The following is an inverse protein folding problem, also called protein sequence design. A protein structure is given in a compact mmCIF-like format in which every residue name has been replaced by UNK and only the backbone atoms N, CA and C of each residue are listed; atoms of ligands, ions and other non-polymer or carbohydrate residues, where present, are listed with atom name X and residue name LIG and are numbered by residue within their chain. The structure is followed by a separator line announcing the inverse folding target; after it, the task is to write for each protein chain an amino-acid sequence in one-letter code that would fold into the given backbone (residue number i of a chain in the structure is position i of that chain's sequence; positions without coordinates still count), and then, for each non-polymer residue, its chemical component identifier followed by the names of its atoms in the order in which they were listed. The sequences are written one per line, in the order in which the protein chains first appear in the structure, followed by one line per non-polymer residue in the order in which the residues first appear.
data_IF_026028022876
#
_entry.id   IF_026028022876
#
_cell.length_a   1.000
_cell.length_b   1.000
_cell.length_c   1.000
_cell.angle_alpha   90.00
_cell.angle_beta   90.00
_cell.angle_gamma   90.00
#
_symmetry.space_group_name_H-M   'P 1'
#
loop_
_entity.id
_entity.type
_entity.pdbx_description
1 polymer ?
#
# COMPACT_ATOMS: atom_id res chain seq x y z
N UNK A 1 5.73 -16.64 2.22
CA UNK A 1 6.28 -15.28 3.01
C UNK A 1 7.13 -15.61 3.87
N UNK A 2 8.60 -15.10 3.97
CA UNK A 2 9.42 -15.19 4.99
C UNK A 2 8.70 -14.07 6.05
N UNK A 3 9.06 -14.41 6.80
CA UNK A 3 8.31 -13.75 8.66
C UNK A 3 9.42 -12.65 8.18
N UNK A 4 8.70 -11.15 8.24
CA UNK A 4 9.42 -9.96 7.96
C UNK A 4 10.10 -10.10 8.72
N UNK A 5 11.52 -10.20 9.18
CA UNK A 5 12.41 -9.70 10.01
C UNK A 5 11.78 -8.65 10.90
N UNK A 6 11.71 -8.82 12.09
CA UNK A 6 11.45 -7.68 12.63
C UNK A 6 12.60 -7.27 13.06
N UNK A 7 12.37 -5.60 12.62
CA UNK A 7 13.85 -4.16 12.82
C UNK A 7 14.00 -4.54 14.09
N UNK A 8 15.68 -3.80 13.95
CA UNK A 8 15.84 -3.68 15.22
C UNK A 8 15.29 -3.15 16.71
N UNK A 9 14.38 -1.81 16.15
CA UNK A 9 12.88 -1.79 16.89
C UNK A 9 11.88 -2.52 17.42
N UNK A 10 12.35 -3.87 17.25
CA UNK A 10 11.09 -4.98 17.57
C UNK A 10 9.61 -4.84 17.07
N UNK A 11 9.43 -4.10 16.60
CA UNK A 11 8.32 -4.02 16.12
C UNK A 11 7.71 -3.21 14.25
N UNK A 12 6.62 -3.92 13.42
CA UNK A 12 6.31 -3.98 11.90
C UNK A 12 6.35 -2.34 11.88
N UNK A 13 7.08 -1.95 10.70
CA UNK A 13 6.82 -0.76 10.14
C UNK A 13 7.47 0.21 11.02
N UNK A 14 8.43 -0.08 12.03
CA UNK A 14 9.27 1.05 13.19
C UNK A 14 10.78 0.94 12.42
N UNK A 15 11.06 1.89 12.37
CA UNK A 15 12.87 2.00 12.01
C UNK A 15 13.18 2.44 12.90
N UNK A 16 14.82 2.68 12.90
CA UNK A 16 15.06 3.26 13.96
C UNK A 16 16.04 3.71 13.13
N UNK A 17 16.34 5.57 13.66
CA UNK A 17 17.37 6.43 12.85
C UNK A 17 18.52 6.51 14.01
N UNK A 18 19.95 6.05 14.05
CA UNK A 18 21.06 6.31 14.57
C UNK A 18 20.83 7.30 15.85
N UNK A 19 20.43 8.84 15.24
CA UNK A 19 20.77 10.42 16.44
C UNK A 19 18.86 10.52 16.47
N UNK A 20 18.27 10.39 15.91
CA UNK A 20 17.20 10.82 15.47
C UNK A 20 15.31 10.01 16.06
N UNK A 21 15.73 9.18 16.98
CA UNK A 21 14.84 7.87 17.55
C UNK A 21 14.26 7.08 16.17
N UNK A 22 12.63 7.11 16.23
CA UNK A 22 12.34 5.99 15.67
C UNK A 22 10.81 6.94 14.78
N UNK A 23 11.28 6.24 13.48
CA UNK A 23 10.08 6.50 12.58
C UNK A 23 9.47 5.41 11.84
N UNK A 24 8.13 5.77 11.47
CA UNK A 24 7.64 4.81 10.61
C UNK A 24 7.09 4.84 9.14
N UNK A 25 7.08 3.82 8.74
CA UNK A 25 6.45 4.09 7.33
C UNK A 25 5.89 3.20 6.78
N UNK A 26 4.26 3.38 5.93
CA UNK A 26 3.29 2.45 5.59
C UNK A 26 3.46 2.67 3.89
N UNK A 27 3.13 1.66 3.49
CA UNK A 27 2.88 1.09 2.06
C UNK A 27 1.45 1.37 1.70
N UNK A 28 0.90 2.05 0.68
CA UNK A 28 -0.41 1.69 0.44
C UNK A 28 -0.11 1.36 -1.29
N UNK A 29 -0.49 0.58 -1.65
CA UNK A 29 -0.33 0.27 -3.30
C UNK A 29 1.50 1.24 -3.41
N UNK A 30 1.28 2.10 -5.12
CA UNK A 30 2.29 2.51 -4.78
C UNK A 30 2.97 4.17 -4.23
N UNK A 31 1.60 4.37 -3.33
CA UNK A 31 1.87 5.71 -2.05
C UNK A 31 2.42 4.87 -0.80
N UNK A 32 3.85 5.62 -0.67
CA UNK A 32 4.87 5.24 0.19
C UNK A 32 4.59 7.03 1.24
N UNK A 33 4.16 6.67 2.79
CA UNK A 33 3.42 7.33 3.44
C UNK A 33 4.45 7.51 4.83
N UNK A 34 5.32 8.46 4.56
CA UNK A 34 6.35 8.72 5.95
C UNK A 34 5.48 8.97 6.84
N UNK A 35 4.88 8.47 7.84
CA UNK A 35 4.88 8.98 9.77
C UNK A 35 5.62 9.70 10.29
N UNK A 36 5.62 10.15 11.72
CA UNK A 36 6.65 11.01 11.77
C UNK A 36 7.68 9.76 12.60
N UNK A 37 8.37 11.17 13.33
CA UNK A 37 9.56 10.83 14.17
C UNK A 37 8.91 10.25 15.67
N UNK A 38 9.08 9.88 15.88
CA UNK A 38 8.86 8.80 18.11
C UNK A 38 10.32 9.11 18.41
N UNK A 39 10.06 9.28 19.89
CA UNK A 39 11.14 9.15 21.00
C UNK A 39 11.22 7.50 21.44
N UNK A 40 9.81 6.83 21.33
CA UNK A 40 9.95 5.49 21.41
C UNK A 40 9.51 4.56 20.20
N UNK A 41 9.85 3.66 20.23
CA UNK A 41 9.96 2.44 19.52
C UNK A 41 8.09 2.23 19.29
N UNK A 42 7.55 2.34 20.74
CA UNK A 42 5.95 1.53 21.36
C UNK A 42 5.40 2.65 20.85
N UNK A 43 5.43 3.82 20.66
CA UNK A 43 4.35 4.69 20.27
C UNK A 43 4.75 5.45 18.97
N UNK A 44 5.68 4.67 18.61
CA UNK A 44 5.69 4.67 16.74
C UNK A 44 5.01 3.34 16.35
N UNK A 45 4.98 2.35 16.97
CA UNK A 45 4.45 1.32 16.90
C UNK A 45 3.30 1.65 16.89
N UNK A 46 2.06 2.33 17.82
CA UNK A 46 1.04 2.68 17.89
C UNK A 46 0.80 3.55 16.77
N UNK A 47 1.52 4.45 16.06
CA UNK A 47 1.16 5.37 15.02
C UNK A 47 0.92 4.32 13.64
N UNK A 48 1.72 3.23 13.74
CA UNK A 48 1.99 2.55 12.80
C UNK A 48 0.45 1.95 12.97
N UNK A 49 -0.10 1.24 13.61
CA UNK A 49 -1.20 0.32 13.64
C UNK A 49 -2.44 1.34 13.53
N UNK A 50 -2.18 2.58 14.37
CA UNK A 50 -3.44 3.52 13.24
C UNK A 50 -3.49 3.87 12.06
N UNK A 51 -1.96 4.06 11.60
CA UNK A 51 -2.50 4.14 10.15
C UNK A 51 -2.15 3.29 9.19
N UNK A 52 -2.33 1.82 9.97
CA UNK A 52 -2.50 0.33 9.12
C UNK A 52 -4.45 0.55 9.17
N UNK A 53 -5.05 0.86 10.02
CA UNK A 53 -6.53 0.74 10.47
C UNK A 53 -6.84 2.02 9.37
N UNK A 54 -6.53 2.55 9.21
CA UNK A 54 -6.98 3.62 7.97
C UNK A 54 -6.85 3.40 6.84
N UNK A 55 -5.74 2.88 6.60
CA UNK A 55 -5.67 1.65 5.36
C UNK A 55 -6.13 0.37 4.83
N UNK A 56 -7.10 0.26 6.11
CA UNK A 56 -8.37 -1.20 6.05
C UNK A 56 -7.61 -2.36 6.21
N UNK A 57 -5.94 -2.39 6.77
CA UNK A 57 -4.80 -4.12 7.31
C UNK A 57 -5.79 -4.56 7.78
N UNK A 58 -5.26 -5.99 7.72
CA UNK A 58 -5.93 -6.66 8.80
C UNK A 58 -5.23 -6.55 10.20
N UNK A 59 -5.98 -7.04 10.96
CA UNK A 59 -5.27 -7.07 12.65
C UNK A 59 -4.46 -7.73 12.51
N UNK A 60 -4.24 -8.87 12.05
CA UNK A 60 -3.07 -9.52 12.22
C UNK A 60 -1.98 -8.96 11.61
N UNK A 61 -1.64 -8.16 11.16
CA UNK A 61 -0.64 -7.44 10.61
C UNK A 61 0.05 -6.23 11.24
N UNK A 62 -1.14 -5.60 12.61
CA UNK A 62 -0.93 -5.39 13.51
C UNK A 62 0.14 -5.26 14.28
N UNK A 63 1.18 -4.30 15.80
CA UNK A 63 1.71 -4.78 16.41
C UNK A 63 0.63 -4.57 17.28
N UNK A 64 -0.39 -4.28 17.79
CA UNK A 64 -0.87 -4.46 19.19
C UNK A 64 -2.44 -4.80 18.60
N UNK A 65 -2.93 -5.56 19.81
CA UNK A 65 -4.01 -6.61 19.53
C UNK A 65 -5.03 -5.67 20.16
N UNK A 66 -4.93 -5.06 21.24
CA UNK A 66 -5.86 -4.56 22.08
C UNK A 66 -6.47 -3.04 21.53
N UNK A 67 -6.64 -2.85 20.99
CA UNK A 67 -6.97 -2.00 19.39
C UNK A 67 -7.78 -2.83 18.53
N UNK A 68 -9.32 -2.87 19.19
CA UNK A 68 -10.69 -3.55 18.32
C UNK A 68 -11.23 -2.25 17.09
N UNK A 69 -11.07 -1.19 17.41
CA UNK A 69 -11.70 -0.35 16.48
C UNK A 69 -10.73 0.34 15.66
N UNK A 70 -11.11 1.56 15.11
CA UNK A 70 -10.46 2.30 14.19
C UNK A 70 -10.13 3.69 15.42
N UNK A 71 -11.40 4.24 16.05
CA UNK A 71 -11.54 5.13 16.46
C UNK A 71 -10.53 4.94 18.04
N UNK A 72 -10.41 4.11 18.12
CA UNK A 72 -9.57 3.61 19.45
C UNK A 72 -8.13 3.50 19.16
N UNK A 73 -7.46 3.05 17.77
CA UNK A 73 -6.50 3.22 17.39
C UNK A 73 -6.12 4.74 17.29
N UNK A 74 -6.96 5.55 16.46
CA UNK A 74 -6.59 7.03 16.44
C UNK A 74 -6.36 7.67 17.92
N UNK A 75 -7.22 7.18 18.72
CA UNK A 75 -6.94 7.94 20.10
C UNK A 75 -6.02 7.68 20.60
N UNK A 76 -5.57 6.56 20.72
CA UNK A 76 -4.21 5.89 21.27
C UNK A 76 -2.81 6.16 20.17
N UNK A 77 -3.18 6.59 19.39
CA UNK A 77 -1.68 7.25 18.51
C UNK A 77 -1.66 8.83 18.83
N UNK A 78 -0.24 8.86 19.07
CA UNK A 78 0.51 9.72 19.37
C UNK A 78 0.12 10.59 18.16
N UNK A 79 0.16 11.89 18.48
CA UNK A 79 -0.13 13.30 17.36
C UNK A 79 1.07 12.88 16.74
N UNK A 80 1.18 13.78 15.39
CA UNK A 80 2.35 13.49 14.40
C UNK A 80 3.06 14.64 15.15
N UNK A 81 4.31 14.39 15.24
CA UNK A 81 5.48 14.96 15.55
C UNK A 81 5.90 15.58 14.84
N UNK A 82 5.75 16.81 14.08
CA UNK A 82 6.11 17.91 13.05
C UNK A 82 6.93 18.72 13.53
N UNK A 83 8.36 18.25 13.65
CA UNK A 83 9.27 18.62 14.13
C UNK A 83 10.13 20.11 13.37
N UNK A 84 10.26 19.86 12.06
CA UNK A 84 10.32 20.86 11.17
C UNK A 84 9.46 21.88 10.20
N UNK A 85 9.10 22.51 9.66
CA UNK A 85 7.93 23.47 9.32
C UNK A 85 8.39 22.45 7.79
N UNK A 86 9.54 22.18 7.37
CA UNK A 86 9.27 21.01 6.26
C UNK A 86 8.47 20.28 6.43
N UNK A 87 8.61 19.16 7.45
CA UNK A 87 8.03 18.13 7.64
C UNK A 87 6.34 18.66 7.89
N UNK A 88 6.07 19.69 8.46
CA UNK A 88 4.74 19.81 8.41
C UNK A 88 3.97 20.27 6.83
N UNK A 89 5.03 21.06 5.71
CA UNK A 89 4.29 21.07 4.57
C UNK A 89 4.41 19.76 3.84
N UNK A 90 5.26 18.67 4.04
CA UNK A 90 5.03 17.22 3.40
C UNK A 90 3.63 16.73 4.15
N UNK A 91 3.59 16.78 5.01
CA UNK A 91 2.47 16.17 5.55
C UNK A 91 1.24 16.95 5.12
N UNK A 92 1.14 17.76 5.19
CA UNK A 92 -0.23 18.52 4.80
C UNK A 92 -0.60 18.14 2.93
N UNK A 93 0.83 18.59 2.36
CA UNK A 93 0.78 17.82 0.70
C UNK A 93 0.27 16.49 0.89
N UNK A 94 0.90 15.54 1.25
CA UNK A 94 0.49 14.18 1.63
C UNK A 94 -1.20 13.56 1.94
N UNK A 95 -2.08 14.77 3.25
CA UNK A 95 -2.94 14.72 3.38
C UNK A 95 -3.20 15.22 2.03
N UNK A 96 -3.96 16.39 1.29
CA UNK A 96 -4.44 16.93 0.07
C UNK A 96 -4.05 16.10 -0.81
N UNK A 97 -3.25 15.08 -1.21
CA UNK A 97 -3.13 14.28 -2.05
C UNK A 97 -4.01 13.02 -1.96
N UNK A 98 -3.77 12.41 -0.59
CA UNK A 98 -4.84 11.62 -0.14
C UNK A 98 -6.41 11.77 -0.59
N UNK A 99 -6.86 13.06 -0.23
CA UNK A 99 -8.51 14.04 -0.17
C UNK A 99 -8.61 13.77 -1.74
N UNK A 100 -7.68 14.30 -2.51
CA UNK A 100 -8.06 14.16 -3.88
C UNK A 100 -8.31 12.68 -4.34
N UNK A 101 -7.05 11.76 -3.97
CA UNK A 101 -7.50 10.13 -4.50
C UNK A 101 -8.67 10.00 -4.04
N UNK A 102 -9.15 10.35 -2.81
CA UNK A 102 -10.39 9.96 -1.87
C UNK A 102 -11.63 10.33 -3.15
N UNK A 103 -11.84 11.77 -3.25
CA UNK A 103 -12.82 12.47 -3.99
C UNK A 103 -12.85 11.80 -5.26
N UNK A 104 -11.36 11.72 -5.67
CA UNK A 104 -11.25 11.02 -7.66
C UNK A 104 -11.93 9.40 -7.55
N UNK A 105 -11.73 8.56 -6.41
CA UNK A 105 -12.07 7.20 -6.37
C UNK A 105 -13.75 7.37 -6.27
N UNK A 106 -13.96 8.21 -5.56
CA UNK A 106 -15.69 9.16 -5.41
C UNK A 106 -16.08 9.04 -6.68
N UNK A 107 -15.55 10.29 -6.84
CA UNK A 107 -15.96 10.94 -8.41
C UNK A 107 -16.40 9.33 -9.94
N UNK A 108 -15.26 9.18 -9.64
CA UNK A 108 -14.50 7.85 -11.01
C UNK A 108 -15.76 6.73 -10.29
N UNK A 109 -16.29 6.12 -8.95
CA UNK A 109 -17.42 5.07 -8.68
C UNK A 109 -18.46 5.93 -9.15
N UNK A 110 -19.03 6.73 -8.94
CA UNK A 110 -20.10 7.77 -9.32
C UNK A 110 -20.26 7.73 -11.05
N UNK A 111 -19.14 8.13 -11.68
CA UNK A 111 -19.27 7.65 -13.23
C UNK A 111 -19.48 6.45 -13.81
N UNK A 112 -18.55 5.17 -13.08
CA UNK A 112 -19.19 3.92 -13.43
C UNK A 112 -20.19 3.63 -13.31
N UNK A 113 -20.84 4.25 -12.20
CA UNK A 113 -22.43 3.90 -11.84
C UNK A 113 -23.37 4.64 -13.21
N UNK A 114 -23.05 5.77 -13.15
CA UNK A 114 -23.55 6.09 -14.57
C UNK A 114 -23.71 6.11 -15.93
N UNK A 115 -22.65 5.22 -16.27
CA UNK A 115 -21.78 4.63 -17.28
C UNK A 115 -21.61 2.92 -17.39
N UNK A 116 -22.43 2.34 -16.70
CA UNK A 116 -21.95 0.94 -17.05
C UNK A 116 -21.48 0.08 -18.42
N UNK A 117 -22.10 0.84 -19.23
CA UNK A 117 -21.67 0.18 -20.66
C UNK A 117 -20.53 0.56 -21.39
N UNK A 118 -19.58 2.13 -21.03
CA UNK A 118 -18.61 2.32 -20.92
C UNK A 118 -17.27 1.43 -20.07
N UNK A 119 -18.12 1.13 -19.06
CA UNK A 119 -17.46 0.34 -18.04
C UNK A 119 -17.03 -1.51 -18.39
N UNK A 120 -18.10 -1.80 -19.28
CA UNK A 120 -18.39 -2.97 -19.82
C UNK A 120 -17.42 -3.05 -20.90
N UNK A 121 -17.53 -2.49 -22.05
CA UNK A 121 -16.27 -2.22 -22.84
C UNK A 121 -15.11 -2.29 -22.94
N UNK A 122 -14.76 -1.63 -21.65
CA UNK A 122 -13.33 -1.81 -21.37
C UNK A 122 -12.92 -2.53 -20.90
N UNK A 123 -13.48 -3.12 -19.95
CA UNK A 123 -13.29 -4.76 -19.50
C UNK A 123 -13.04 -5.81 -20.69
N UNK A 124 -14.11 -5.61 -21.32
CA UNK A 124 -13.82 -6.53 -23.04
C UNK A 124 -13.12 -6.41 -23.75
N UNK A 125 -12.65 -5.08 -23.84
CA UNK A 125 -11.55 -4.80 -24.59
C UNK A 125 -9.82 -5.26 -24.25
N UNK A 126 -9.94 -5.00 -22.59
CA UNK A 126 -8.63 -5.93 -22.08
C UNK A 126 -8.78 -7.18 -21.45
N UNK A 127 -9.63 -7.72 -21.66
CA UNK A 127 -9.90 -9.42 -21.69
C UNK A 127 -9.60 -10.00 -23.23
N UNK A 128 -9.77 -8.97 -24.30
CA UNK A 128 -9.40 -9.72 -25.82
C UNK A 128 -7.94 -9.28 -25.44
N UNK A 129 -7.64 -8.29 -25.42
CA UNK A 129 -6.12 -8.12 -25.31
C UNK A 129 -4.93 -9.21 -24.55
N UNK A 130 -5.53 -9.58 -23.09
CA UNK A 130 -5.03 -10.24 -22.15
C UNK A 130 -5.16 -11.71 -22.60
N UNK A 131 -6.26 -12.23 -23.59
CA UNK A 131 -6.42 -13.42 -24.06
C UNK A 131 -5.17 -13.48 -25.31
N UNK A 132 -5.48 -12.77 -26.16
CA UNK A 132 -4.26 -12.73 -27.01
C UNK A 132 -3.11 -12.65 -26.45
N UNK A 133 -2.57 -11.90 -25.25
CA UNK A 133 -0.92 -12.26 -24.91
C UNK A 133 -0.88 -13.26 -24.26
N UNK A 134 -2.00 -14.01 -23.88
CA UNK A 134 -1.75 -15.61 -23.48
C UNK A 134 -1.67 -16.83 -24.80
N UNK A 135 -2.40 -16.34 -25.58
CA UNK A 135 -2.43 -17.05 -26.50
C UNK A 135 -1.23 -17.31 -27.69
N UNK A 136 -0.38 -15.85 -27.77
CA UNK A 136 0.79 -15.51 -28.14
C UNK A 136 1.85 -16.04 -27.27
N UNK A 137 1.84 -16.08 -25.60
CA UNK A 137 2.82 -16.76 -24.98
C UNK A 137 2.94 -17.99 -25.06
N UNK A 138 1.37 -19.14 -25.44
CA UNK A 138 1.78 -20.39 -25.26
C UNK A 138 2.21 -21.02 -26.76
N UNK A 139 1.46 -20.14 -27.82
CA UNK A 139 2.78 -20.34 -29.08
C UNK A 139 3.52 -20.42 -29.33
N UNK A 140 4.33 -19.07 -28.76
CA UNK A 140 5.46 -18.68 -28.46
C UNK A 140 6.57 -20.08 -27.66
N UNK A 141 5.79 -20.14 -26.76
CA UNK A 141 5.98 -21.63 -25.98
C UNK A 141 5.93 -22.96 -26.47
N UNK A 142 4.80 -23.27 -27.45
CA UNK A 142 5.43 -24.12 -28.66
C UNK A 142 5.97 -24.26 -29.32
N UNK A 143 6.50 -23.24 -29.94
CA UNK A 143 7.57 -22.98 -31.13
C UNK A 143 8.75 -23.38 -30.46
N UNK A 144 8.89 -23.05 -29.13
CA UNK A 144 10.31 -23.05 -28.73
C UNK A 144 10.58 -24.49 -28.06
N UNK A 145 9.16 -25.32 -27.96
CA UNK A 145 9.61 -26.71 -27.65
C UNK A 145 9.74 -27.53 -29.02
N UNK A 146 9.20 -26.91 -30.08
CA UNK A 146 9.65 -27.66 -31.55
C UNK A 146 10.97 -27.29 -32.13
N UNK A 147 11.20 -25.98 -32.06
CA UNK A 147 12.73 -25.50 -32.19
C UNK A 147 13.60 -26.79 -31.76
N UNK A 148 13.63 -26.49 -29.99
CA UNK A 148 14.72 -27.22 -29.24
C UNK A 148 14.44 -29.47 -29.85
N UNK A 149 13.15 -29.58 -29.93
CA UNK A 149 13.35 -30.86 -30.57
C UNK A 149 13.78 -31.16 -32.32
N UNK A 150 13.90 -30.24 -32.66
CA UNK A 150 14.31 -30.49 -34.06
C UNK A 150 15.90 -30.20 -33.96
N UNK A 151 16.31 -29.26 -32.41
CA UNK A 151 17.82 -29.34 -32.71
C UNK A 151 18.29 -30.50 -31.81
N UNK A 152 17.58 -31.53 -31.20
CA UNK A 152 18.32 -32.51 -30.01
C UNK A 152 18.20 -33.85 -31.30
N UNK A 153 17.45 -34.06 -32.40
CA UNK A 153 17.43 -35.12 -33.43
C UNK A 153 18.61 -34.67 -34.60
#
# INVERSE_FOLDING_TARGET
MPPCRRSASGYRGVRQRPNAGFYVEIRSGDLRLSLDTYDTAHEAARAFDAAAWRLGRPRLQMNFPDVRTLQHALDLAPPPRLNSAQDRADHTALQRRLLVAQEDERVMAEWRRRHPEDVAYEQEYWERRREEDTRRRREERLDRRRRKALACA
#
